data_IF_990731063535
#
_entry.id   IF_990731063535
#
_cell.length_a   1.000
_cell.length_b   1.000
_cell.length_c   1.000
_cell.angle_alpha   90.00
_cell.angle_beta   90.00
_cell.angle_gamma   90.00
#
_symmetry.space_group_name_H-M   'P 1'
#
loop_
_entity.id
_entity.type
_entity.pdbx_description
1 polymer ?
#
# COMPACT_ATOMS: atom_id res chain seq x y z
N UNK A 1 7.39 -2.58 -4.61
CA UNK A 1 9.10 -2.93 -5.49
C UNK A 1 9.83 -4.43 -5.00
N UNK A 2 10.42 -4.63 -3.77
CA UNK A 2 11.58 -5.19 -3.51
C UNK A 2 11.07 -6.63 -3.50
N UNK A 3 9.80 -7.39 -3.30
CA UNK A 3 9.44 -8.39 -3.14
C UNK A 3 8.29 -9.01 -4.81
N UNK A 4 8.97 -8.10 -5.53
CA UNK A 4 7.72 -8.53 -7.00
C UNK A 4 6.16 -8.27 -6.84
N UNK A 5 5.89 -7.79 -6.05
CA UNK A 5 4.73 -7.33 -6.11
C UNK A 5 3.88 -8.17 -4.66
N UNK A 6 2.21 -7.80 -5.06
CA UNK A 6 1.02 -7.85 -4.31
C UNK A 6 1.24 -9.48 -3.41
N UNK A 7 1.37 -10.14 -4.88
CA UNK A 7 0.76 -11.55 -4.12
C UNK A 7 2.24 -12.30 -3.15
N UNK A 8 3.41 -11.94 -3.44
CA UNK A 8 4.46 -12.19 -2.76
C UNK A 8 4.48 -11.49 -1.69
N UNK A 9 4.18 -9.78 -1.46
CA UNK A 9 4.10 -9.21 -0.31
C UNK A 9 3.03 -10.01 1.06
N UNK A 10 1.81 -10.37 0.04
CA UNK A 10 1.08 -11.13 1.19
C UNK A 10 1.56 -12.54 1.53
N UNK A 11 2.56 -12.86 1.12
CA UNK A 11 3.03 -14.27 1.72
C UNK A 11 4.07 -14.07 2.47
N UNK A 12 4.75 -13.25 1.83
CA UNK A 12 5.97 -12.62 3.32
C UNK A 12 5.14 -12.11 4.70
N UNK A 13 4.16 -11.16 4.45
CA UNK A 13 2.63 -10.99 5.55
C UNK A 13 2.53 -12.19 6.42
N UNK A 14 2.15 -13.32 5.69
CA UNK A 14 1.51 -14.14 6.53
C UNK A 14 2.68 -15.09 6.56
N UNK A 15 3.78 -15.10 5.94
CA UNK A 15 4.85 -16.26 6.96
C UNK A 15 5.42 -15.68 8.04
N UNK A 16 5.18 -13.81 7.93
CA UNK A 16 6.29 -13.38 9.32
C UNK A 16 5.04 -13.61 10.50
N UNK A 17 3.72 -13.82 9.97
CA UNK A 17 2.92 -13.67 11.09
C UNK A 17 2.98 -15.00 11.99
N UNK A 18 3.28 -16.10 10.50
CA UNK A 18 3.40 -17.37 11.36
C UNK A 18 4.41 -17.84 12.21
N UNK A 19 5.33 -17.19 11.99
CA UNK A 19 6.76 -16.93 12.74
C UNK A 19 6.41 -15.83 14.28
N UNK A 20 5.44 -15.19 14.54
CA UNK A 20 5.15 -14.23 15.78
C UNK A 20 6.03 -13.07 15.40
N UNK A 21 6.54 -12.82 14.40
CA UNK A 21 7.28 -11.42 13.54
C UNK A 21 5.99 -10.56 13.27
N UNK A 22 6.77 -9.46 13.60
CA UNK A 22 5.73 -8.00 13.60
C UNK A 22 6.04 -7.39 11.97
N UNK A 23 5.16 -6.93 11.28
CA UNK A 23 5.10 -6.68 9.84
C UNK A 23 5.10 -5.18 9.96
N UNK A 24 5.92 -4.61 8.87
CA UNK A 24 5.31 -2.93 8.20
C UNK A 24 5.72 -3.35 7.15
N UNK A 25 4.60 -2.72 5.87
CA UNK A 25 4.79 -1.97 4.84
C UNK A 25 5.35 -0.61 4.33
N UNK A 26 5.74 -0.73 3.75
CA UNK A 26 6.41 0.66 2.73
C UNK A 26 6.60 0.82 1.51
N UNK A 27 6.71 2.17 1.04
CA UNK A 27 7.09 2.62 -0.22
C UNK A 27 8.37 2.92 -0.62
N UNK A 28 8.28 3.37 -2.01
CA UNK A 28 9.29 4.20 -2.47
C UNK A 28 8.65 5.45 -2.72
N UNK A 29 9.34 6.68 -3.39
CA UNK A 29 8.43 7.58 -3.90
C UNK A 29 7.48 7.52 -5.58
N UNK A 30 6.17 6.90 -5.25
CA UNK A 30 5.34 6.62 -6.28
C UNK A 30 4.34 6.63 -6.37
N UNK A 31 4.06 6.72 -7.80
CA UNK A 31 2.50 6.92 -7.71
C UNK A 31 1.25 6.39 -7.06
N UNK A 32 0.30 6.94 -6.81
CA UNK A 32 -1.04 5.90 -6.18
C UNK A 32 -1.65 4.88 -6.74
N UNK A 33 -1.21 4.56 -7.96
CA UNK A 33 -1.10 3.02 -8.37
C UNK A 33 -0.70 2.04 -7.42
N UNK A 34 1.11 2.24 -7.02
CA UNK A 34 1.62 1.70 -6.48
C UNK A 34 0.78 1.25 -4.77
N UNK A 35 0.94 2.58 -4.66
CA UNK A 35 0.81 2.87 -3.02
C UNK A 35 -0.92 2.75 -2.60
N UNK A 36 -1.50 2.81 -3.61
CA UNK A 36 -3.17 1.81 -3.20
C UNK A 36 -2.95 0.59 -3.10
N UNK A 37 -2.24 -0.44 -4.32
CA UNK A 37 -1.73 -1.65 -4.55
C UNK A 37 -1.43 -2.73 -3.28
N UNK A 38 0.10 -1.68 -2.43
CA UNK A 38 0.61 -1.77 -1.02
C UNK A 38 -0.59 -1.76 -0.03
N UNK A 39 -1.68 -0.52 0.00
CA UNK A 39 -2.71 -0.05 1.03
C UNK A 39 -3.52 -1.32 1.17
N UNK A 40 -3.50 -1.81 0.10
CA UNK A 40 -4.74 -2.85 0.09
C UNK A 40 -4.30 -4.27 0.74
N UNK A 41 -2.87 -4.27 1.31
CA UNK A 41 -2.31 -5.43 1.91
C UNK A 41 -2.20 -4.50 3.97
N UNK A 42 -2.62 -3.57 3.88
CA UNK A 42 -2.33 -3.04 5.09
C UNK A 42 -2.78 -3.31 6.13
N UNK A 43 -4.08 -4.01 5.91
CA UNK A 43 -4.44 -4.93 7.36
C UNK A 43 -3.91 -6.24 7.69
N UNK A 44 -3.09 -6.70 7.26
CA UNK A 44 -2.12 -7.88 7.70
C UNK A 44 -0.76 -7.25 8.27
N UNK A 45 -0.63 -5.76 8.15
CA UNK A 45 0.37 -5.09 8.79
C UNK A 45 0.31 -4.28 10.62
N UNK A 46 1.57 -4.19 11.04
CA UNK A 46 1.58 -3.39 12.37
C UNK A 46 1.78 -1.74 12.52
N UNK A 47 2.17 -1.42 11.14
CA UNK A 47 2.43 -0.13 10.41
C UNK A 47 2.81 -0.42 9.05
N UNK A 48 2.15 1.27 8.72
CA UNK A 48 2.75 1.27 6.83
C UNK A 48 3.34 3.21 6.62
N UNK A 49 4.01 2.71 6.14
CA UNK A 49 4.39 3.90 5.66
C UNK A 49 4.17 3.52 3.99
N UNK A 50 3.26 4.67 3.60
CA UNK A 50 2.59 4.75 2.24
C UNK A 50 2.03 5.98 1.40
N UNK A 51 3.25 7.06 2.55
CA UNK A 51 3.29 8.65 1.83
C UNK A 51 3.83 8.91 0.24
N UNK A 52 4.40 7.42 -0.21
CA UNK A 52 4.67 8.10 -1.34
C UNK A 52 4.45 8.87 -2.51
N UNK A 53 3.22 8.80 -2.74
CA UNK A 53 2.25 9.77 -3.70
C UNK A 53 1.60 11.30 -3.52
N UNK A 54 2.38 11.37 -1.80
CA UNK A 54 1.99 12.87 -1.25
C UNK A 54 3.74 13.49 -1.56
N UNK A 55 4.22 12.72 -2.25
CA UNK A 55 5.72 13.43 -2.30
C UNK A 55 6.18 13.15 -3.71
N UNK A 56 5.14 13.50 -4.68
CA UNK A 56 5.41 14.01 -6.02
C UNK A 56 4.37 14.79 -6.20
N UNK A 57 4.45 15.74 -7.73
CA UNK A 57 3.78 16.48 -8.38
C UNK A 57 2.90 16.10 -9.29
N UNK A 58 3.33 14.69 -9.85
CA UNK A 58 3.09 14.33 -11.01
C UNK A 58 2.29 12.92 -10.85
N UNK A 59 1.38 12.54 -10.13
CA UNK A 59 0.43 11.27 -9.79
C UNK A 59 -0.48 11.45 -10.54
N UNK A 60 -0.46 10.36 -11.68
CA UNK A 60 -2.12 10.52 -12.60
C UNK A 60 -2.85 9.50 -12.22
N UNK A 61 -2.96 8.94 -11.21
CA UNK A 61 -4.42 8.27 -10.32
C UNK A 61 -4.66 9.26 -9.35
N UNK A 62 -5.93 8.77 -9.06
CA UNK A 62 -6.23 8.69 -7.58
C UNK A 62 -6.99 7.22 -7.34
N UNK A 63 -6.69 7.34 -5.79
CA UNK A 63 -6.42 5.94 -5.31
C UNK A 63 -7.03 5.91 -3.28
N UNK A 64 -5.74 5.32 -2.95
CA UNK A 64 -5.79 5.50 -1.40
C UNK A 64 -5.11 6.96 -1.14
N UNK A 65 -6.22 7.34 0.01
CA UNK A 65 -5.56 8.64 0.78
C UNK A 65 -5.72 8.86 2.16
N UNK A 66 -5.22 9.60 2.63
CA UNK A 66 -4.52 9.68 4.07
C UNK A 66 -5.69 10.68 4.52
N UNK A 67 -6.55 10.14 5.51
CA UNK A 67 -7.62 10.98 6.13
C UNK A 67 -7.59 10.67 8.02
N UNK A 68 -6.91 12.03 8.20
CA UNK A 68 -7.13 11.84 10.11
C UNK A 68 -6.06 11.05 10.12
N UNK A 69 -4.86 10.95 9.52
CA UNK A 69 -3.53 10.41 9.93
C UNK A 69 -3.55 8.49 9.47
N UNK A 70 -5.38 8.62 9.13
CA UNK A 70 -5.43 7.09 8.49
C UNK A 70 -5.38 6.43 6.82
N UNK A 71 -4.41 5.36 6.41
CA UNK A 71 -4.97 4.80 4.92
C UNK A 71 -6.58 4.37 4.02
N UNK A 72 -6.83 5.29 4.04
CA UNK A 72 -8.40 4.95 3.46
C UNK A 72 -8.41 4.41 1.80
N UNK A 73 -8.77 3.40 1.84
CA UNK A 73 -8.62 2.66 0.42
C UNK A 73 -10.37 3.22 -0.67
N UNK A 74 -10.36 3.82 -1.58
CA UNK A 74 -11.56 3.56 -2.11
C UNK A 74 -12.59 2.25 -2.39
N UNK A 75 -14.05 2.89 -1.94
CA UNK A 75 -14.97 1.27 -2.76
C UNK A 75 -14.79 1.12 -4.19
N UNK A 76 -13.99 0.48 -4.97
CA UNK A 76 -13.46 0.39 -5.80
C UNK A 76 -12.61 -1.40 -6.41
N UNK A 77 -12.93 -1.54 -7.49
CA UNK A 77 -11.84 -3.03 -7.73
C UNK A 77 -10.40 -2.74 -7.76
N UNK A 78 -10.60 -4.08 -7.75
CA UNK A 78 -8.65 -4.28 -8.11
C UNK A 78 -7.50 -3.74 -6.91
N UNK A 79 -6.77 -2.69 -7.14
CA UNK A 79 -5.91 -2.28 -6.38
C UNK A 79 -6.93 -0.50 -6.24
N UNK A 80 -8.33 -0.17 -6.35
CA UNK A 80 -8.90 0.48 -6.08
C UNK A 80 -8.16 2.13 -6.75
N UNK A 81 -8.14 1.88 -8.00
CA UNK A 81 -7.70 3.50 -8.52
C UNK A 81 -8.76 3.57 -9.92
N UNK A 82 -8.29 4.72 -9.94
CA UNK A 82 -8.81 5.37 -10.95
C UNK A 82 -7.62 6.39 -11.78
N UNK A 83 -7.33 6.70 -13.30
CA UNK A 83 -6.68 7.42 -14.11
C UNK A 83 -7.25 8.92 -14.26
N UNK A 84 -6.35 9.56 -13.57
CA UNK A 84 -6.76 11.20 -13.60
C UNK A 84 -6.69 11.97 -15.06
#
# INVERSE_FOLDING_TARGET
MKCTGMREAKRMAELARSLEMKVMIGCMTETSCAISAAAQLAPLTDWADLDGALLIDNDIYDGMTVIDGNCILPDRPGIGILRK
#
